data_IF_795894291862
#
_entry.id   IF_795894291862
#
_cell.length_a   1.000
_cell.length_b   1.000
_cell.length_c   1.000
_cell.angle_alpha   90.00
_cell.angle_beta   90.00
_cell.angle_gamma   90.00
#
_symmetry.space_group_name_H-M   'P 1'
#
loop_
_entity.id
_entity.type
_entity.pdbx_description
1 polymer ?
#
# COMPACT_ATOMS: atom_id res chain seq x y z
N UNK A 1 28.06 4.56 1.06
CA UNK A 1 27.26 4.04 1.33
C UNK A 1 26.28 4.06 0.01
N UNK A 2 26.45 2.77 -0.66
CA UNK A 2 25.14 2.54 -1.31
C UNK A 2 24.22 1.84 -0.97
N UNK A 3 22.65 2.56 -0.91
CA UNK A 3 21.75 2.08 -0.53
C UNK A 3 21.34 0.91 -1.49
N UNK A 4 21.19 0.03 -0.60
CA UNK A 4 20.99 -1.96 -1.05
C UNK A 4 20.01 -2.02 -2.16
N UNK A 5 18.75 -1.34 -2.06
CA UNK A 5 18.00 -1.20 -3.12
C UNK A 5 18.18 -1.10 -4.50
N UNK A 6 19.78 0.11 -4.62
CA UNK A 6 19.84 -0.08 -6.06
C UNK A 6 20.89 -0.97 -6.48
N UNK A 7 21.52 -1.66 -5.68
CA UNK A 7 22.70 -2.98 -5.66
C UNK A 7 22.15 -3.82 -6.34
N UNK A 8 20.54 -3.82 -5.96
CA UNK A 8 19.58 -5.60 -6.43
C UNK A 8 19.58 -5.64 -7.93
N UNK A 9 19.32 -4.76 -8.41
CA UNK A 9 18.98 -4.62 -9.93
C UNK A 9 20.75 -5.46 -10.96
N UNK A 10 21.35 -4.21 -10.52
CA UNK A 10 22.91 -5.03 -10.55
C UNK A 10 23.23 -6.35 -10.65
N UNK A 11 23.22 -7.11 -9.38
CA UNK A 11 23.12 -8.27 -8.90
C UNK A 11 22.23 -8.87 -9.71
N UNK A 12 21.06 -8.55 -9.69
CA UNK A 12 19.83 -9.71 -10.50
C UNK A 12 20.17 -10.05 -11.72
N UNK A 13 20.30 -8.51 -12.76
CA UNK A 13 20.73 -9.03 -14.05
C UNK A 13 21.92 -9.80 -14.53
N UNK A 14 23.49 -9.42 -13.51
CA UNK A 14 23.99 -10.73 -13.47
C UNK A 14 23.78 -12.20 -13.20
N UNK A 15 22.63 -11.87 -11.94
CA UNK A 15 22.53 -13.55 -11.59
C UNK A 15 21.68 -14.23 -13.01
N UNK A 16 20.54 -13.20 -13.50
CA UNK A 16 19.37 -13.80 -14.85
C UNK A 16 20.61 -14.21 -15.75
N UNK A 17 21.77 -13.09 -16.04
CA UNK A 17 22.25 -13.75 -17.45
C UNK A 17 23.00 -14.75 -17.20
N UNK A 18 23.37 -15.34 -16.43
CA UNK A 18 24.16 -16.40 -15.80
C UNK A 18 23.76 -17.79 -15.27
N UNK A 19 21.89 -17.75 -14.55
CA UNK A 19 21.42 -18.88 -14.95
C UNK A 19 19.80 -18.05 -15.23
N UNK A 20 18.86 -18.18 -16.11
CA UNK A 20 17.88 -17.93 -16.94
C UNK A 20 16.76 -18.70 -16.44
N UNK A 21 17.64 -19.95 -15.71
CA UNK A 21 16.02 -20.85 -15.69
C UNK A 21 15.92 -20.77 -13.97
N UNK A 22 15.92 -19.86 -13.62
CA UNK A 22 15.43 -19.33 -11.92
C UNK A 22 14.12 -18.73 -11.61
N UNK A 23 13.28 -19.50 -11.79
CA UNK A 23 12.01 -18.96 -11.52
C UNK A 23 11.42 -18.05 -10.42
N UNK A 24 12.42 -18.88 -9.46
CA UNK A 24 11.93 -17.87 -7.89
C UNK A 24 12.57 -17.22 -7.24
N UNK A 25 13.18 -16.24 -6.79
CA UNK A 25 14.05 -14.99 -5.97
C UNK A 25 13.53 -15.26 -4.71
N UNK A 26 14.44 -15.30 -3.98
CA UNK A 26 14.55 -15.56 -2.39
C UNK A 26 15.59 -14.26 -2.14
N UNK A 27 14.65 -13.38 -1.43
CA UNK A 27 15.37 -12.11 -0.90
C UNK A 27 15.11 -11.71 0.52
N UNK A 28 16.16 -11.44 1.08
CA UNK A 28 15.83 -10.32 2.81
C UNK A 28 14.98 -9.54 2.78
N UNK A 29 13.93 -9.17 4.20
CA UNK A 29 13.23 -7.87 4.05
C UNK A 29 13.61 -6.28 4.04
N UNK A 30 15.19 -6.31 3.37
CA UNK A 30 15.51 -5.10 2.72
C UNK A 30 15.54 -5.09 1.37
N UNK A 31 15.17 -5.65 1.14
CA UNK A 31 14.59 -6.06 -0.72
C UNK A 31 13.49 -5.85 -1.04
N UNK A 32 12.43 -5.62 -0.18
CA UNK A 32 10.89 -5.37 -0.46
C UNK A 32 10.82 -4.54 -0.59
N UNK A 33 11.44 -3.91 -1.89
CA UNK A 33 10.34 -2.45 -2.47
C UNK A 33 9.69 -2.86 -3.48
N UNK A 34 8.75 -2.02 -3.77
CA UNK A 34 7.56 -1.95 -4.66
C UNK A 34 8.57 -2.41 -6.69
N UNK A 35 9.50 -1.66 -6.06
CA UNK A 35 10.07 -1.46 -7.79
C UNK A 35 10.98 -2.66 -8.12
N UNK A 36 11.23 -3.41 -7.12
CA UNK A 36 12.25 -5.07 -6.91
C UNK A 36 10.63 -5.71 -7.24
N UNK A 37 9.40 -5.92 -6.52
CA UNK A 37 8.68 -6.92 -6.77
C UNK A 37 7.80 -6.35 -8.62
N UNK A 38 8.07 -4.97 -8.79
CA UNK A 38 7.51 -5.15 -10.14
C UNK A 38 8.41 -5.50 -11.14
N UNK A 39 10.25 -5.29 -11.00
CA UNK A 39 10.69 -6.21 -12.10
C UNK A 39 11.06 -7.50 -11.91
N UNK A 40 10.37 -7.97 -11.01
CA UNK A 40 10.02 -9.70 -10.55
C UNK A 40 9.25 -9.91 -11.46
N UNK A 41 7.60 -9.47 -11.34
CA UNK A 41 6.59 -9.93 -12.19
C UNK A 41 6.83 -9.50 -13.72
N UNK A 42 7.46 -8.07 -13.95
CA UNK A 42 7.97 -8.10 -15.57
C UNK A 42 8.28 -8.79 -16.60
N UNK A 43 9.19 -9.63 -15.36
CA UNK A 43 10.21 -10.53 -15.65
C UNK A 43 9.67 -11.83 -15.68
N UNK A 44 8.33 -11.80 -15.36
CA UNK A 44 7.76 -13.54 -15.64
C UNK A 44 8.09 -13.90 -14.23
N UNK A 45 8.83 -13.87 -13.43
CA UNK A 45 9.60 -14.25 -12.07
C UNK A 45 8.48 -14.35 -10.62
N UNK A 46 8.55 -15.59 -10.14
CA UNK A 46 7.97 -15.25 -8.64
C UNK A 46 9.06 -14.82 -7.27
N UNK A 47 8.60 -13.62 -6.55
CA UNK A 47 9.62 -12.83 -5.94
C UNK A 47 9.28 -13.42 -4.42
N UNK A 48 10.18 -14.67 -3.67
CA UNK A 48 9.73 -14.65 -2.08
C UNK A 48 10.10 -14.25 -1.39
N UNK A 49 9.21 -13.21 -0.22
CA UNK A 49 10.05 -12.11 0.64
C UNK A 49 9.52 -12.67 2.10
N UNK A 50 10.29 -12.60 2.89
CA UNK A 50 9.83 -12.74 4.51
C UNK A 50 8.82 -11.84 5.09
N UNK A 51 7.74 -12.31 5.47
CA UNK A 51 6.85 -11.33 6.09
C UNK A 51 7.43 -10.84 7.02
N UNK A 52 6.88 -9.35 6.82
CA UNK A 52 7.19 -7.73 7.36
C UNK A 52 6.09 -7.41 8.32
N UNK A 53 6.08 -7.69 9.80
CA UNK A 53 5.38 -7.37 10.47
C UNK A 53 4.10 -5.74 10.07
N UNK A 54 3.01 -5.53 9.86
CA UNK A 54 2.73 -4.12 9.51
C UNK A 54 3.24 -3.00 10.85
N UNK A 55 4.28 -2.33 10.21
CA UNK A 55 4.44 -1.52 11.29
C UNK A 55 3.27 0.11 11.34
N UNK A 56 3.28 0.92 12.22
CA UNK A 56 1.99 1.19 12.94
C UNK A 56 1.82 1.84 14.05
N UNK A 57 1.45 2.77 14.84
CA UNK A 57 0.80 3.22 15.68
C UNK A 57 -0.21 1.91 16.28
N UNK A 58 -0.79 1.61 17.29
CA UNK A 58 -1.66 0.31 17.16
C UNK A 58 -2.67 0.72 17.79
N UNK A 59 -2.73 1.92 18.22
CA UNK A 59 -3.57 3.21 17.98
C UNK A 59 -4.32 3.88 17.10
N UNK A 60 -3.78 3.40 15.99
CA UNK A 60 -4.38 4.05 14.42
C UNK A 60 -5.15 3.08 13.82
N UNK A 61 -6.47 4.01 13.51
CA UNK A 61 -6.93 2.84 12.21
C UNK A 61 -6.19 2.54 11.10
N UNK A 62 -6.39 0.87 11.00
CA UNK A 62 -5.91 0.37 9.68
C UNK A 62 -6.84 0.20 8.56
N UNK A 63 -6.05 0.14 7.07
CA UNK A 63 -6.77 -0.51 6.17
C UNK A 63 -7.90 -1.26 6.10
N UNK A 64 -7.69 -1.93 6.89
CA UNK A 64 -8.67 -3.52 7.52
C UNK A 64 -9.83 -3.02 8.01
N UNK A 65 -9.63 -1.89 8.97
CA UNK A 65 -10.74 -1.53 10.10
C UNK A 65 -11.92 -0.72 8.99
N UNK A 66 -11.79 -0.38 7.68
CA UNK A 66 -12.85 0.39 6.95
C UNK A 66 -12.95 -1.01 5.80
N UNK A 67 -14.57 -1.17 5.68
CA UNK A 67 -15.53 -1.94 4.92
C UNK A 67 -15.74 -1.68 3.43
N UNK A 68 -15.05 -2.15 2.58
CA UNK A 68 -15.81 -1.46 0.69
C UNK A 68 -16.96 -2.24 0.96
N UNK A 69 -17.64 -1.27 0.39
CA UNK A 69 -19.18 -1.61 -0.34
C UNK A 69 -18.92 -1.65 -2.17
N UNK A 70 -19.30 -2.58 -2.54
CA UNK A 70 -18.44 -3.05 -4.20
C UNK A 70 -19.64 -2.00 -5.11
N UNK A 71 -21.13 -2.05 -4.69
CA UNK A 71 -22.03 -1.79 -4.86
C UNK A 71 -22.44 -0.37 -5.53
N UNK A 72 -21.44 0.39 -4.11
CA UNK A 72 -21.37 1.94 -3.74
C UNK A 72 -20.21 2.56 -4.23
N UNK A 73 -19.44 1.52 -4.59
CA UNK A 73 -17.86 2.10 -4.78
C UNK A 73 -17.84 3.12 -3.66
N UNK A 74 -18.56 2.86 -2.25
CA UNK A 74 -17.67 3.73 -0.88
C UNK A 74 -17.14 2.88 0.26
N UNK A 75 -16.52 3.43 0.81
CA UNK A 75 -16.14 3.14 1.93
C UNK A 75 -16.60 3.50 3.33
N UNK A 76 -16.65 2.44 4.55
CA UNK A 76 -17.37 2.69 5.41
C UNK A 76 -16.28 2.78 6.80
N UNK A 77 -16.06 3.62 7.50
CA UNK A 77 -15.30 3.79 9.13
C UNK A 77 -16.20 3.55 9.97
N UNK A 78 -15.02 2.95 11.05
CA UNK A 78 -15.89 2.08 11.82
C UNK A 78 -16.71 2.44 13.09
N UNK A 79 -16.88 4.44 12.74
CA UNK A 79 -17.78 4.86 12.95
C UNK A 79 -18.77 4.95 12.04
N UNK A 80 -19.35 4.08 11.12
CA UNK A 80 -20.73 4.80 10.01
C UNK A 80 -20.35 5.05 9.30
N UNK A 81 -19.88 5.86 9.05
CA UNK A 81 -19.37 7.06 8.27
C UNK A 81 -19.07 6.71 6.96
N UNK A 82 -19.64 6.90 5.62
CA UNK A 82 -19.32 6.63 4.21
C UNK A 82 -18.16 8.10 3.85
N UNK A 83 -17.06 6.86 3.05
CA UNK A 83 -15.79 7.88 2.42
C UNK A 83 -16.40 7.57 0.73
N UNK A 84 -16.58 9.02 0.33
CA UNK A 84 -16.78 8.97 -1.41
C UNK A 84 -15.97 9.52 -2.03
N UNK A 85 -15.45 8.44 -3.32
CA UNK A 85 -14.65 8.53 -4.11
C UNK A 85 -14.46 10.50 -4.59
N UNK A 86 -13.10 10.89 -4.68
CA UNK A 86 -13.51 11.85 -5.07
C UNK A 86 -12.43 12.61 -6.23
N UNK A 87 -11.41 11.56 -6.57
CA UNK A 87 -10.24 12.07 -7.32
C UNK A 87 -9.20 10.75 -7.65
N UNK A 88 -8.64 10.70 -8.80
CA UNK A 88 -7.14 9.76 -9.15
C UNK A 88 -6.58 10.54 -8.87
N UNK A 89 -5.37 10.06 -8.42
CA UNK A 89 -3.99 10.85 -8.30
C UNK A 89 -3.83 9.88 -9.80
N UNK A 90 -2.33 10.84 -10.25
CA UNK A 90 -1.94 10.64 -11.28
C UNK A 90 -0.73 9.43 -11.48
N UNK A 91 -0.60 9.00 -10.06
CA UNK A 91 0.17 7.87 -9.80
C UNK A 91 -0.86 6.76 -9.23
N UNK A 92 -2.35 6.47 -10.03
CA UNK A 92 -3.00 5.33 -9.73
C UNK A 92 -3.80 5.04 -8.62
N UNK A 93 -3.18 6.11 -7.24
CA UNK A 93 -4.36 6.18 -6.11
C UNK A 93 -5.50 6.81 -6.32
N UNK A 94 -6.65 6.44 -5.94
CA UNK A 94 -7.85 6.94 -5.94
C UNK A 94 -8.01 7.10 -4.24
N UNK A 95 -8.49 8.75 -4.42
CA UNK A 95 -8.80 9.12 -3.16
C UNK A 95 -10.53 9.35 -2.75
N UNK A 96 -10.38 8.75 -1.41
CA UNK A 96 -11.76 8.74 -0.89
C UNK A 96 -11.48 9.93 0.59
N UNK A 97 -13.17 10.59 0.49
CA UNK A 97 -13.07 11.47 1.80
C UNK A 97 -14.52 11.46 1.69
N UNK A 98 -14.72 12.39 3.44
CA UNK A 98 -15.53 12.50 3.84
C UNK A 98 -15.88 13.88 4.73
N UNK A 99 -17.17 14.83 4.63
CA UNK A 99 -16.88 15.88 4.97
C UNK A 99 -16.31 16.04 5.96
N UNK A 100 -15.32 17.39 6.65
CA UNK A 100 -15.16 17.67 8.23
C UNK A 100 -15.96 17.73 9.24
N UNK A 101 -17.72 18.14 8.60
CA UNK A 101 -18.20 18.26 9.40
C UNK A 101 -18.70 16.81 9.76
N UNK A 102 -18.77 15.71 9.16
CA UNK A 102 -19.09 14.64 9.50
C UNK A 102 -17.77 14.12 10.67
N UNK A 103 -16.91 14.85 10.85
CA UNK A 103 -15.55 14.30 11.70
C UNK A 103 -15.32 15.04 12.60
N UNK A 104 -15.93 15.78 12.99
CA UNK A 104 -15.81 17.16 13.75
C UNK A 104 -16.28 16.92 15.18
N UNK A 105 -16.93 15.51 14.94
CA UNK A 105 -17.96 15.43 16.14
C UNK A 105 -17.16 13.72 16.62
N UNK A 106 -16.62 13.03 16.07
CA UNK A 106 -16.02 12.23 15.74
C UNK A 106 -15.14 11.47 17.19
N UNK A 107 -15.86 11.39 17.95
CA UNK A 107 -14.65 10.18 19.11
C UNK A 107 -13.12 9.82 18.66
N UNK A 108 -13.21 8.94 17.70
CA UNK A 108 -12.05 8.52 17.27
C UNK A 108 -11.03 9.12 16.91
N UNK A 109 -11.37 10.84 16.27
CA UNK A 109 -10.19 11.49 16.09
C UNK A 109 -8.67 11.64 16.00
N UNK A 110 -8.77 11.04 17.28
CA UNK A 110 -6.75 11.15 18.05
C UNK A 110 -6.60 9.59 17.01
N UNK A 111 -7.72 8.35 17.21
CA UNK A 111 -6.75 7.51 16.40
C UNK A 111 -7.36 7.22 14.55
N UNK A 112 -7.01 8.46 13.85
CA UNK A 112 -7.24 8.27 12.81
C UNK A 112 -5.81 8.80 12.36
N UNK A 113 -5.18 8.38 11.39
CA UNK A 113 -4.31 8.97 10.98
C UNK A 113 -4.11 10.37 9.90
N UNK A 114 -3.95 11.51 11.14
CA UNK A 114 -4.31 13.14 10.22
C UNK A 114 -3.23 13.11 9.54
N UNK A 115 -3.07 13.20 8.13
CA UNK A 115 -2.21 13.84 7.26
C UNK A 115 -2.62 15.59 7.41
N UNK A 116 -2.02 16.03 8.06
CA UNK A 116 -1.86 17.80 8.44
C UNK A 116 -2.65 18.36 7.93
N UNK A 117 -4.07 18.35 7.50
CA UNK A 117 -5.05 19.15 6.97
C UNK A 117 -6.82 18.64 7.68
N UNK A 118 -7.54 18.93 8.10
CA UNK A 118 -8.57 18.44 8.78
C UNK A 118 -9.44 17.59 8.06
N UNK A 119 -8.97 16.85 7.34
CA UNK A 119 -9.78 16.06 5.81
C UNK A 119 -9.27 14.63 5.92
N UNK A 120 -10.11 13.74 6.37
CA UNK A 120 -10.11 12.16 6.26
C UNK A 120 -10.35 12.10 4.89
N UNK A 121 -8.68 12.23 4.36
CA UNK A 121 -8.17 11.34 2.80
C UNK A 121 -7.78 9.55 3.19
N UNK A 122 -8.60 8.74 2.76
CA UNK A 122 -7.90 7.83 2.16
C UNK A 122 -7.47 6.98 0.90
N UNK A 123 -6.17 6.59 0.10
CA UNK A 123 -5.98 6.28 -1.21
C UNK A 123 -5.98 5.22 -0.69
N UNK A 124 -6.90 4.58 -1.54
CA UNK A 124 -6.80 3.58 -2.15
C UNK A 124 -6.01 2.86 -3.80
N UNK A 125 -5.18 1.71 -3.90
CA UNK A 125 -5.12 1.77 -5.09
C UNK A 125 -5.81 0.50 -5.43
N UNK A 126 -7.15 0.46 -6.25
CA UNK A 126 -7.64 -0.01 -6.74
C UNK A 126 -6.92 -1.58 -7.81
N UNK A 127 -6.54 -2.43 -6.51
CA UNK A 127 -5.83 -3.62 -6.78
C UNK A 127 -5.04 -4.01 -5.36
N UNK A 128 -6.29 -5.04 -5.30
CA UNK A 128 -5.43 -6.25 -4.74
C UNK A 128 -5.00 -7.04 -5.87
N UNK A 129 -3.24 -6.76 -5.41
CA UNK A 129 -1.98 -8.03 -5.78
C UNK A 129 -2.24 -9.10 -4.88
N UNK A 130 -3.46 -9.93 -5.15
CA UNK A 130 -3.32 -11.51 -5.55
C UNK A 130 -1.69 -11.26 -6.13
#
# INVERSE_FOLDING_TARGET
>A
NLHDSRTFFDLYAKLIKKFPEIETVVADAGYKTPAIAKKLIDDGRTGLFPYTRPRGKKELFRKRDFIYDYVNHTYTCPNGKQLIYKTTRRDGYQEYRTTKANCATCPFLAHVQLHKTNRRQFSDIFGNFI
#
